data_IF_023273435746
#
_entry.id   IF_023273435746
#
_cell.length_a   1.000
_cell.length_b   1.000
_cell.length_c   1.000
_cell.angle_alpha   90.00
_cell.angle_beta   90.00
_cell.angle_gamma   90.00
#
_symmetry.space_group_name_H-M   'P 1'
#
loop_
_entity.id
_entity.type
_entity.pdbx_description
1 polymer ?
#
# COMPACT_ATOMS: atom_id res chain seq x y z
N UNK A 1 -0.15 11.17 3.00
CA UNK A 1 -1.12 10.55 2.09
C UNK A 1 -2.87 10.66 2.54
N UNK A 2 -3.06 11.48 3.51
CA UNK A 2 -4.38 11.48 4.00
C UNK A 2 -4.78 12.59 3.02
N UNK A 3 -4.52 13.47 2.63
CA UNK A 3 -4.76 14.94 2.15
C UNK A 3 -4.84 14.75 0.70
N UNK A 4 -3.73 13.49 -0.19
CA UNK A 4 -3.53 13.03 -1.61
C UNK A 4 -4.88 12.12 -1.60
N UNK A 5 -4.98 11.58 -0.40
CA UNK A 5 -6.22 10.56 -0.83
C UNK A 5 -7.69 10.91 -0.36
N UNK A 6 -7.42 11.78 0.13
CA UNK A 6 -8.78 13.04 0.12
C UNK A 6 -9.09 13.79 -1.37
N UNK A 7 -7.90 14.88 -2.26
CA UNK A 7 -7.45 15.41 -3.19
C UNK A 7 -8.32 13.65 -4.18
N UNK A 8 -7.71 12.34 -4.16
CA UNK A 8 -8.40 11.73 -4.95
C UNK A 8 -9.61 10.48 -5.18
N UNK A 9 -10.06 10.92 -3.57
CA UNK A 9 -11.49 10.87 -3.41
C UNK A 9 -12.52 11.67 -3.68
N UNK A 10 -11.65 12.90 -3.65
CA UNK A 10 -12.67 14.14 -4.08
C UNK A 10 -12.30 14.18 -6.07
N UNK A 11 -11.53 13.48 -6.99
CA UNK A 11 -11.58 13.11 -8.02
C UNK A 11 -12.04 12.02 -8.41
N UNK A 12 -13.01 11.50 -7.77
CA UNK A 12 -13.69 10.03 -7.90
C UNK A 12 -13.04 8.97 -7.55
N UNK A 13 -12.13 8.64 -7.25
CA UNK A 13 -11.80 7.24 -6.52
C UNK A 13 -12.76 6.55 -5.45
N UNK A 14 -12.85 5.34 -5.85
CA UNK A 14 -13.43 4.78 -4.49
C UNK A 14 -13.05 4.31 -3.80
N UNK A 15 -13.94 3.93 -2.55
CA UNK A 15 -13.24 3.99 -1.25
C UNK A 15 -12.03 2.72 -0.88
N UNK A 16 -12.74 1.52 -1.82
CA UNK A 16 -11.48 0.42 -1.68
C UNK A 16 -10.27 0.82 -2.78
N UNK A 17 -9.85 1.56 -3.54
CA UNK A 17 -8.48 1.81 -3.96
C UNK A 17 -7.73 3.15 -2.74
N UNK A 18 -8.39 3.52 -2.33
CA UNK A 18 -8.39 4.75 -1.01
C UNK A 18 -7.93 3.70 0.09
N UNK A 19 -8.36 2.55 0.50
CA UNK A 19 -7.95 1.92 1.62
C UNK A 19 -6.60 1.12 0.95
N UNK A 20 -6.39 0.87 -0.19
CA UNK A 20 -5.08 -0.03 -0.61
C UNK A 20 -4.10 0.94 -0.63
N UNK A 21 -4.42 2.08 -1.25
CA UNK A 21 -3.18 3.26 -1.31
C UNK A 21 -3.25 3.97 0.09
N UNK A 22 -3.82 3.53 1.39
CA UNK A 22 -3.62 4.28 2.62
C UNK A 22 -2.68 3.04 3.44
N UNK A 23 -2.99 1.57 2.81
CA UNK A 23 -1.98 0.50 3.50
C UNK A 23 -0.81 0.06 3.09
N UNK A 24 -0.94 0.69 1.78
CA UNK A 24 0.56 0.34 0.66
C UNK A 24 1.63 1.46 1.04
N UNK A 25 0.88 2.45 0.56
CA UNK A 25 1.76 4.12 0.47
C UNK A 25 2.75 3.95 1.56
N UNK A 26 2.69 3.70 2.76
CA UNK A 26 3.96 4.41 3.54
C UNK A 26 4.74 2.66 4.10
N UNK A 27 4.26 1.63 3.37
CA UNK A 27 4.75 0.54 3.59
C UNK A 27 5.74 0.01 2.47
N UNK A 28 5.24 1.02 1.70
CA UNK A 28 6.18 0.31 -0.04
C UNK A 28 7.04 1.85 -0.56
N UNK A 29 7.09 2.28 -0.21
CA UNK A 29 8.01 3.56 -0.36
C UNK A 29 9.23 3.35 -0.31
N UNK A 30 9.37 4.25 -1.55
CA UNK A 30 11.15 3.72 -1.82
C UNK A 30 12.57 4.11 -0.99
N UNK A 31 12.21 4.79 0.31
CA UNK A 31 12.90 4.82 0.82
C UNK A 31 13.09 3.53 2.26
N UNK A 32 11.96 3.44 2.14
CA UNK A 32 11.29 2.24 3.20
C UNK A 32 11.90 0.91 2.84
N UNK A 33 11.75 0.78 1.40
CA UNK A 33 12.27 -0.58 0.79
C UNK A 33 13.93 -0.62 0.68
N UNK A 34 14.55 0.50 0.76
CA UNK A 34 15.85 0.39 0.85
C UNK A 34 16.25 0.54 2.26
N UNK A 35 15.55 1.13 3.09
CA UNK A 35 15.97 1.09 4.57
C UNK A 35 15.65 -0.82 5.05
N UNK A 36 14.62 -1.62 4.16
CA UNK A 36 14.34 -2.63 4.78
C UNK A 36 15.52 -3.51 4.36
N UNK A 37 15.65 -3.33 3.01
CA UNK A 37 16.38 -4.25 1.88
C UNK A 37 18.21 -4.27 3.07
N UNK A 38 18.61 -2.97 3.61
CA UNK A 38 19.82 -3.07 4.06
C UNK A 38 19.85 -3.57 5.82
N UNK A 39 18.27 -3.70 6.35
CA UNK A 39 18.20 -4.41 8.02
C UNK A 39 18.04 -6.04 7.43
N UNK A 40 17.23 -6.28 6.78
CA UNK A 40 16.53 -7.65 6.29
C UNK A 40 17.12 -8.45 5.52
N UNK A 41 18.09 -7.87 4.48
CA UNK A 41 18.39 -8.44 3.02
C UNK A 41 17.15 -8.78 2.34
N UNK A 42 17.67 -8.58 0.72
CA UNK A 42 16.49 -8.51 -0.46
C UNK A 42 15.48 -9.28 -0.40
N UNK A 43 16.12 -11.15 -0.21
CA UNK A 43 15.17 -11.94 0.11
C UNK A 43 14.02 -11.78 0.93
N UNK A 44 14.22 -11.01 2.01
CA UNK A 44 13.31 -10.97 3.10
C UNK A 44 12.35 -9.85 2.44
N UNK A 45 12.63 -8.78 2.06
CA UNK A 45 12.47 -7.54 1.74
C UNK A 45 11.24 -7.74 0.57
N UNK A 46 11.73 -8.91 -0.39
CA UNK A 46 10.74 -9.02 -1.49
C UNK A 46 9.42 -9.74 -1.15
N UNK A 47 10.03 -10.66 0.00
CA UNK A 47 8.84 -11.01 0.54
C UNK A 47 7.22 -10.49 1.14
N UNK A 48 8.33 -9.71 2.07
CA UNK A 48 7.65 -8.26 2.77
C UNK A 48 6.88 -7.66 1.99
N UNK A 49 7.36 -7.24 1.07
CA UNK A 49 6.46 -6.37 -0.59
C UNK A 49 5.64 -6.88 -1.10
N UNK A 50 6.14 -8.84 -1.42
CA UNK A 50 5.09 -9.56 -2.09
C UNK A 50 3.41 -9.94 -0.98
N UNK A 51 3.93 -9.80 0.22
CA UNK A 51 2.72 -10.21 1.03
C UNK A 51 1.91 -8.55 1.16
N UNK A 52 2.36 -7.87 1.79
CA UNK A 52 2.17 -6.30 1.48
C UNK A 52 0.99 -6.54 0.49
N UNK A 53 1.58 -6.18 -0.38
CA UNK A 53 0.68 -6.15 -2.31
C UNK A 53 -0.45 -7.27 -1.57
N UNK A 54 -0.31 -8.44 -1.53
CA UNK A 54 -2.07 -9.52 -1.57
C UNK A 54 -2.62 -8.74 -0.55
N UNK A 55 -2.17 -8.49 0.74
CA UNK A 55 -2.94 -8.18 1.61
C UNK A 55 -3.61 -6.78 1.31
N UNK A 56 -2.90 -5.90 0.65
CA UNK A 56 -3.46 -4.88 0.80
C UNK A 56 -4.65 -4.64 -0.78
N UNK A 57 -4.25 -5.29 -1.49
CA UNK A 57 -5.01 -5.49 -3.04
C UNK A 57 -6.38 -6.56 -2.01
N UNK A 58 -6.43 -7.85 -1.71
CA UNK A 58 -7.37 -8.12 -0.69
C UNK A 58 -8.34 -7.35 0.18
N UNK A 59 -7.59 -6.58 0.96
CA UNK A 59 -8.56 -5.83 1.77
C UNK A 59 -9.31 -4.34 0.86
N UNK A 60 -8.77 -3.91 0.25
CA UNK A 60 -8.96 -2.95 -0.86
C UNK A 60 -10.18 -3.49 -1.70
N UNK A 61 -10.05 -4.40 -2.21
CA UNK A 61 -10.96 -5.12 -3.29
C UNK A 61 -12.03 -5.67 -2.32
N UNK A 62 -12.31 -6.03 -1.00
CA UNK A 62 -13.59 -6.54 -0.40
C UNK A 62 -13.94 -4.98 0.37
N UNK A 63 -13.47 -4.46 0.93
CA UNK A 63 -13.70 -3.01 1.06
C UNK A 63 -14.70 -1.94 0.45
N UNK A 64 -14.05 -2.37 -1.32
CA UNK A 64 -14.30 -1.65 -2.40
C UNK A 64 -15.35 -2.18 -2.93
N UNK A 65 -16.03 -3.35 -2.84
CA UNK A 65 -17.13 -4.33 -3.00
C UNK A 65 -18.16 -4.71 -2.24
N UNK A 66 -18.01 -3.74 -1.03
CA UNK A 66 -18.83 -3.67 0.11
C UNK A 66 -19.81 -2.43 0.66
#
# INVERSE_FOLDING_TARGET
EVPILEGLLGSGMGKGPALSLLLAGPALSLPSMLVLNGLMGPKKTAVFVSLVIVFSTILGFVYGNI
#
